data_IF_830452883716
#
_entry.id   IF_830452883716
#
_cell.length_a   1.000
_cell.length_b   1.000
_cell.length_c   1.000
_cell.angle_alpha   90.00
_cell.angle_beta   90.00
_cell.angle_gamma   90.00
#
_symmetry.space_group_name_H-M   'P 1'
#
loop_
_entity.id
_entity.type
_entity.pdbx_description
1 polymer ?
#
# COMPACT_ATOMS: atom_id res chain seq x y z
N UNK A 1 2.70 8.01 17.30
CA UNK A 1 3.19 6.51 16.99
C UNK A 1 2.54 6.21 15.40
N UNK A 2 2.46 5.59 14.23
CA UNK A 2 2.52 5.28 13.20
C UNK A 2 2.04 3.95 13.33
N UNK A 3 1.14 3.75 12.70
CA UNK A 3 0.21 2.16 12.67
C UNK A 3 0.55 2.01 11.08
N UNK A 4 1.15 1.02 10.79
CA UNK A 4 0.60 0.71 9.47
C UNK A 4 0.21 -1.25 9.20
N UNK A 5 -0.55 -1.31 8.29
CA UNK A 5 -1.48 -2.47 7.93
C UNK A 5 -1.46 -2.81 6.56
N UNK A 6 -0.53 -4.21 6.01
CA UNK A 6 -0.15 -4.30 4.66
C UNK A 6 -1.22 -5.52 3.98
N UNK A 7 -1.88 -5.38 3.18
CA UNK A 7 -2.04 -6.79 2.56
C UNK A 7 -1.91 -7.04 1.77
N UNK A 8 -1.35 -8.15 0.85
CA UNK A 8 -0.72 -8.57 0.28
C UNK A 8 -1.65 -10.04 -0.62
N UNK A 9 -1.44 -10.27 -1.88
CA UNK A 9 -2.05 -11.71 -2.57
C UNK A 9 -1.47 -12.16 -3.11
N UNK A 10 -1.04 -13.22 -3.28
CA UNK A 10 -0.21 -13.57 -4.38
C UNK A 10 -1.29 -15.09 -5.17
N UNK A 11 -1.25 -14.10 -6.37
CA UNK A 11 -2.19 -14.48 -7.17
C UNK A 11 -1.66 -15.56 -8.66
N UNK A 12 -1.82 -16.85 -8.48
CA UNK A 12 -1.22 -17.79 -9.64
C UNK A 12 -2.33 -17.46 -11.13
N UNK A 13 -1.58 -17.58 -12.20
CA UNK A 13 -2.28 -17.73 -13.35
C UNK A 13 -1.06 -18.37 -14.19
N UNK A 14 -0.77 -20.31 -14.30
CA UNK A 14 0.13 -20.76 -15.11
C UNK A 14 1.56 -19.73 -14.45
N UNK A 15 2.45 -19.74 -15.73
CA UNK A 15 3.47 -19.06 -15.02
C UNK A 15 3.78 -17.42 -15.09
N UNK A 16 2.77 -17.43 -14.79
CA UNK A 16 1.66 -15.50 -14.33
C UNK A 16 1.90 -15.80 -12.80
N UNK A 17 2.54 -14.63 -12.22
CA UNK A 17 1.86 -14.28 -10.78
C UNK A 17 2.28 -12.82 -10.50
N UNK A 18 0.36 -12.41 -10.11
CA UNK A 18 0.21 -11.49 -10.00
C UNK A 18 -0.06 -11.12 -8.31
N UNK A 19 0.82 -9.75 -7.78
CA UNK A 19 0.88 -9.53 -6.62
C UNK A 19 0.51 -8.41 -6.00
N UNK A 20 -0.51 -8.44 -6.41
CA UNK A 20 -1.36 -6.57 -5.34
C UNK A 20 -1.30 -6.23 -3.86
N UNK A 21 -0.70 -5.33 -3.68
CA UNK A 21 -0.43 -5.09 -2.43
C UNK A 21 -1.33 -3.58 -2.05
N UNK A 22 -1.89 -3.64 -1.11
CA UNK A 22 -2.75 -2.42 -0.51
C UNK A 22 -2.05 -2.36 1.00
N UNK A 23 -1.75 -0.81 1.40
CA UNK A 23 -1.12 -0.52 2.58
C UNK A 23 -1.47 0.79 3.08
N UNK A 24 -2.02 0.62 4.51
CA UNK A 24 -2.70 1.73 5.03
C UNK A 24 -2.03 1.99 6.27
N UNK A 25 -1.24 3.49 6.28
CA UNK A 25 -0.79 4.36 7.65
C UNK A 25 -1.50 5.02 8.16
N UNK A 26 -2.22 4.99 9.29
CA UNK A 26 -2.48 5.76 10.43
C UNK A 26 -1.65 6.53 11.22
N UNK A 27 -1.27 7.53 11.30
CA UNK A 27 -1.04 8.71 12.87
C UNK A 27 -2.06 8.94 14.03
N UNK A 28 -1.39 8.59 15.39
CA UNK A 28 -2.76 9.62 16.60
C UNK A 28 -2.27 10.68 16.66
N UNK A 29 -1.18 11.88 15.45
CA UNK A 29 -1.09 12.91 14.97
C UNK A 29 -1.55 13.36 13.96
N UNK A 30 -2.49 14.43 14.38
CA UNK A 30 -2.86 15.25 12.97
C UNK A 30 -2.45 15.20 11.54
N UNK A 31 -0.90 16.19 12.13
CA UNK A 31 -0.11 16.45 11.17
C UNK A 31 0.97 15.70 10.59
N UNK A 32 1.05 14.60 10.23
CA UNK A 32 2.15 13.91 9.95
C UNK A 32 2.48 13.12 8.35
N UNK A 33 1.39 13.19 7.57
CA UNK A 33 1.51 12.91 6.35
C UNK A 33 0.36 14.20 5.79
N UNK A 34 0.79 14.38 4.56
CA UNK A 34 0.55 15.45 3.27
C UNK A 34 -0.04 14.77 2.29
N UNK A 35 -0.98 15.40 2.17
CA UNK A 35 -2.31 15.32 0.73
C UNK A 35 -1.98 15.70 -0.49
N UNK A 36 -2.53 14.98 -1.28
CA UNK A 36 -2.17 15.84 -2.42
C UNK A 36 -2.58 17.17 -3.15
N UNK A 37 -3.29 17.92 -2.25
CA UNK A 37 -3.58 19.24 -1.94
C UNK A 37 -2.76 20.25 -0.79
N UNK A 38 -1.46 19.21 -0.32
CA UNK A 38 -0.84 19.46 0.66
C UNK A 38 -0.93 20.36 2.27
N UNK A 39 -2.34 19.86 2.71
CA UNK A 39 -2.52 19.90 3.79
C UNK A 39 -2.46 18.79 4.55
N UNK A 40 -2.36 18.73 5.58
CA UNK A 40 -2.36 17.81 7.00
C UNK A 40 -2.93 16.83 6.78
N UNK A 41 -2.70 15.63 7.47
CA UNK A 41 -3.44 14.67 7.12
C UNK A 41 -3.18 13.36 8.45
N UNK A 42 -3.73 12.97 8.59
CA UNK A 42 -3.58 11.60 9.60
C UNK A 42 -3.57 10.13 8.64
N UNK A 43 -3.68 9.66 7.44
CA UNK A 43 -4.22 8.69 6.85
C UNK A 43 -3.20 8.80 6.04
N UNK A 44 -2.37 7.48 5.38
CA UNK A 44 -1.54 7.36 4.09
C UNK A 44 -2.12 5.93 3.40
N UNK A 45 -2.45 6.16 2.12
CA UNK A 45 -2.52 4.84 1.47
C UNK A 45 -1.94 4.36 0.89
N UNK A 46 -1.28 3.72 -0.17
CA UNK A 46 -0.65 3.07 -0.78
C UNK A 46 -0.83 2.23 -1.17
N UNK A 47 -0.56 1.67 -3.00
CA UNK A 47 -1.26 0.32 -3.84
C UNK A 47 0.40 0.31 -4.44
N UNK A 48 0.71 -1.11 -4.87
CA UNK A 48 1.26 -2.07 -5.83
C UNK A 48 1.18 -2.97 -6.64
N UNK A 49 1.06 -3.23 -7.78
CA UNK A 49 0.78 -4.03 -8.48
C UNK A 49 2.18 -4.63 -9.08
N UNK A 50 2.65 -5.68 -8.62
CA UNK A 50 3.62 -6.53 -9.19
C UNK A 50 3.11 -7.77 -10.24
N UNK A 51 3.76 -7.99 -11.52
CA UNK A 51 3.76 -9.25 -12.04
C UNK A 51 5.08 -10.14 -12.12
N UNK A 52 4.95 -11.01 -12.03
CA UNK A 52 6.47 -11.95 -12.04
C UNK A 52 6.12 -13.46 -13.10
N UNK A 53 6.68 -13.50 -14.37
CA UNK A 53 6.69 -14.39 -15.46
C UNK A 53 7.75 -15.72 -15.19
N UNK A 54 7.55 -16.45 -14.94
CA UNK A 54 8.52 -17.58 -14.67
C UNK A 54 8.97 -18.14 -15.39
N UNK A 55 10.34 -18.51 -16.25
CA UNK A 55 10.48 -19.29 -17.44
C UNK A 55 10.48 -21.09 -17.02
#
# INVERSE_FOLDING_TARGET
SVTGITFTANVKAGPLTLIPEVRFDNTSKSDQFVDGNGNFTTGASQFVLAAVYAF
#
